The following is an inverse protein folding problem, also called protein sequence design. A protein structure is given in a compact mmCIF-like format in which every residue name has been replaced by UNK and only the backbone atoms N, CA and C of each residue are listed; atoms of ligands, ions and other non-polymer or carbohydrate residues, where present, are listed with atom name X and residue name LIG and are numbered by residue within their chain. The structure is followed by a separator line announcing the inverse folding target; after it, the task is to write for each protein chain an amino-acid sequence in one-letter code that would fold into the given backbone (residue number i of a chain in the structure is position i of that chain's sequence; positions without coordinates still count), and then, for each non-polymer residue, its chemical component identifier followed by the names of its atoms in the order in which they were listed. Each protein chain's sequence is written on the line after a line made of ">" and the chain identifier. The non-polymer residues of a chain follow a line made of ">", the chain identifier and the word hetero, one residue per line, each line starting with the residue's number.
data_IF_276840572555
#
_entry.id   IF_276840572555
#
_cell.length_a   1.000
_cell.length_b   1.000
_cell.length_c   1.000
_cell.angle_alpha   90.00
_cell.angle_beta   90.00
_cell.angle_gamma   90.00
#
_symmetry.space_group_name_H-M   'P 1'
#
loop_
_entity.id
_entity.type
_entity.pdbx_description
1 polymer ?
#
# COMPACT_ATOMS: atom_id res chain seq x y z
N UNK A 1 3.69 -43.29 -3.22
CA UNK A 1 4.00 -42.43 -4.22
C UNK A 1 4.45 -41.16 -3.20
N UNK A 2 5.01 -41.14 -2.83
CA UNK A 2 5.65 -39.90 -2.04
C UNK A 2 5.58 -38.37 -2.33
N UNK A 3 4.67 -37.91 -1.58
CA UNK A 3 4.50 -36.25 -1.88
C UNK A 3 5.89 -35.85 -2.55
N UNK A 4 5.78 -34.68 -3.58
CA UNK A 4 6.88 -33.89 -4.12
C UNK A 4 7.26 -32.78 -3.05
N UNK A 5 6.73 -32.68 -1.81
CA UNK A 5 7.41 -31.67 -0.78
C UNK A 5 8.51 -32.64 0.32
N UNK A 6 8.60 -33.60 -0.06
CA UNK A 6 9.64 -34.59 0.80
C UNK A 6 11.12 -34.66 0.34
N UNK A 7 11.14 -33.62 -1.44
CA UNK A 7 12.59 -34.03 -1.99
C UNK A 7 13.41 -32.04 -1.15
N UNK A 8 13.41 -32.26 0.16
CA UNK A 8 14.09 -31.07 0.83
C UNK A 8 15.02 -30.28 -0.23
N UNK A 9 15.93 -31.18 -0.56
CA UNK A 9 17.14 -30.70 -1.74
C UNK A 9 16.66 -30.24 -3.13
N UNK A 10 15.05 -30.71 -3.80
CA UNK A 10 14.59 -30.50 -4.90
C UNK A 10 13.83 -28.89 -4.76
N UNK A 11 13.37 -28.81 -3.36
CA UNK A 11 12.54 -27.61 -3.02
C UNK A 11 13.32 -26.41 -2.72
N UNK A 12 14.72 -26.54 -1.56
CA UNK A 12 15.24 -25.70 -1.80
C UNK A 12 16.06 -25.30 -3.24
N UNK A 13 16.18 -25.72 -4.25
CA UNK A 13 17.09 -25.52 -5.42
C UNK A 13 16.05 -24.70 -6.43
N UNK A 14 14.63 -25.04 -6.35
CA UNK A 14 13.50 -24.24 -6.85
C UNK A 14 13.33 -22.98 -6.74
N UNK A 15 13.73 -22.71 -5.23
CA UNK A 15 13.53 -21.61 -4.38
C UNK A 15 14.76 -21.17 -4.69
N UNK A 16 15.83 -21.66 -4.94
CA UNK A 16 17.28 -20.28 -5.32
C UNK A 16 16.93 -20.21 -6.38
N UNK A 17 16.70 -20.57 -7.24
CA UNK A 17 16.26 -20.52 -8.81
C UNK A 17 15.37 -19.11 -9.20
N UNK A 18 14.35 -19.23 -8.09
CA UNK A 18 13.69 -18.43 -8.04
C UNK A 18 13.71 -16.87 -7.54
N UNK A 19 14.77 -16.63 -7.02
CA UNK A 19 15.58 -15.83 -6.31
C UNK A 19 16.09 -14.60 -7.07
N UNK A 20 16.46 -13.30 -7.09
CA UNK A 20 17.00 -12.25 -7.98
C UNK A 20 17.59 -11.42 -7.21
N UNK A 21 18.68 -11.03 -7.64
CA UNK A 21 19.69 -9.75 -6.87
C UNK A 21 20.09 -9.95 -5.84
N UNK A 22 20.00 -8.68 -5.03
CA UNK A 22 19.90 -8.84 -3.49
C UNK A 22 19.19 -10.00 -2.91
N UNK A 23 18.45 -10.68 -3.26
CA UNK A 23 17.84 -12.39 -2.46
C UNK A 23 18.48 -13.25 -2.82
N UNK A 24 19.48 -13.39 -4.04
CA UNK A 24 20.14 -14.52 -4.59
C UNK A 24 21.43 -14.22 -3.75
N UNK A 25 21.72 -13.01 -3.58
CA UNK A 25 23.35 -12.98 -3.01
C UNK A 25 22.90 -13.36 -1.37
N UNK A 26 21.93 -13.37 -0.69
CA UNK A 26 21.87 -13.42 0.87
C UNK A 26 21.90 -14.91 0.53
N UNK A 27 21.11 -15.67 -0.52
CA UNK A 27 21.01 -17.15 0.04
C UNK A 27 22.18 -17.70 -0.52
N UNK A 28 23.38 -17.04 -1.19
CA UNK A 28 24.44 -17.38 -1.75
C UNK A 28 25.32 -17.18 -0.51
N UNK A 29 25.44 -16.35 0.66
CA UNK A 29 25.60 -16.38 1.91
C UNK A 29 25.50 -17.26 3.18
N UNK A 30 24.31 -18.08 3.07
CA UNK A 30 23.91 -19.40 3.83
C UNK A 30 24.84 -20.34 3.50
N UNK A 31 25.44 -21.08 4.41
CA UNK A 31 25.57 -21.90 4.85
C UNK A 31 25.15 -23.44 4.83
N UNK A 32 25.40 -24.45 3.93
CA UNK A 32 24.31 -25.46 3.73
C UNK A 32 23.85 -26.50 5.23
N UNK A 33 24.83 -26.23 6.27
CA UNK A 33 24.53 -26.88 7.90
C UNK A 33 23.37 -25.82 8.31
N UNK A 34 23.35 -24.47 8.00
CA UNK A 34 22.64 -23.65 8.45
C UNK A 34 20.80 -23.78 7.85
N UNK A 35 20.91 -24.76 6.80
CA UNK A 35 20.00 -24.42 6.35
C UNK A 35 19.45 -26.58 5.88
N UNK A 36 19.26 -27.17 6.63
CA UNK A 36 19.29 -28.73 6.56
C UNK A 36 17.54 -29.01 6.11
N UNK A 37 16.85 -27.83 6.42
CA UNK A 37 15.28 -28.15 5.92
C UNK A 37 14.67 -26.83 5.04
N UNK A 38 14.20 -26.79 3.84
CA UNK A 38 13.02 -26.40 3.69
C UNK A 38 12.56 -25.19 4.71
N UNK A 39 11.92 -25.88 5.82
CA UNK A 39 12.10 -25.47 6.92
C UNK A 39 12.71 -24.14 7.94
N UNK A 40 14.21 -24.68 7.69
CA UNK A 40 14.88 -23.95 8.19
C UNK A 40 14.98 -22.46 6.82
N UNK A 41 14.93 -22.78 5.93
CA UNK A 41 15.26 -21.47 5.06
C UNK A 41 14.25 -21.15 4.88
N UNK A 42 13.11 -21.36 4.97
CA UNK A 42 12.00 -20.36 5.15
C UNK A 42 12.00 -19.48 6.15
N UNK A 43 12.20 -20.11 7.03
CA UNK A 43 11.96 -18.93 8.58
C UNK A 43 13.04 -17.81 8.71
N UNK A 44 14.70 -18.45 7.67
CA UNK A 44 15.80 -17.46 7.54
C UNK A 44 14.94 -16.54 6.67
N UNK A 45 14.58 -17.14 5.72
CA UNK A 45 14.27 -16.09 4.71
C UNK A 45 12.93 -15.12 5.13
N UNK A 46 12.10 -15.64 6.25
CA UNK A 46 11.77 -14.64 6.75
C UNK A 46 11.87 -13.44 7.35
N UNK A 47 13.01 -14.09 8.33
CA UNK A 47 13.69 -13.29 9.63
C UNK A 47 14.45 -12.30 8.52
N UNK A 48 14.87 -12.60 7.65
CA UNK A 48 15.89 -11.38 7.05
C UNK A 48 14.83 -10.84 5.96
N UNK A 49 13.61 -11.03 5.22
CA UNK A 49 13.10 -10.21 4.54
C UNK A 49 11.47 -9.75 5.19
N UNK A 50 11.48 -9.97 6.99
CA UNK A 50 10.27 -9.39 7.18
C UNK A 50 10.21 -7.82 7.21
N UNK A 51 11.43 -7.26 7.31
CA UNK A 51 11.29 -5.94 7.09
C UNK A 51 10.79 -5.44 5.72
N UNK A 52 10.97 -6.11 4.72
CA UNK A 52 10.49 -5.67 3.56
C UNK A 52 8.98 -6.08 3.40
N UNK A 53 8.30 -7.06 4.46
CA UNK A 53 7.09 -7.10 4.33
C UNK A 53 6.77 -5.17 4.70
N UNK A 54 5.97 -4.55 3.31
CA UNK A 54 5.53 -3.23 3.75
C UNK A 54 4.95 -3.37 4.82
N UNK A 55 5.56 -2.45 5.75
CA UNK A 55 4.87 -2.43 6.89
C UNK A 55 3.80 -1.48 6.95
N UNK A 56 2.58 -2.75 7.67
CA UNK A 56 1.05 -2.18 6.77
C UNK A 56 0.88 -0.44 7.18
N UNK A 57 0.56 0.47 6.07
CA UNK A 57 0.45 1.82 6.21
C UNK A 57 0.05 2.34 7.63
N UNK A 58 1.03 2.79 8.50
CA UNK A 58 0.40 3.22 9.74
C UNK A 58 -1.07 4.37 9.75
N UNK A 59 -2.25 4.42 10.80
CA UNK A 59 -2.91 4.67 10.56
C UNK A 59 -2.42 6.67 10.38
N UNK A 60 -1.27 6.84 10.95
CA UNK A 60 -0.92 8.10 11.01
C UNK A 60 -0.42 7.95 9.55
N UNK A 61 0.31 7.67 8.85
CA UNK A 61 1.10 7.50 7.35
C UNK A 61 -0.31 7.57 6.60
N UNK A 62 -0.98 7.19 6.36
CA UNK A 62 -2.43 7.03 5.66
C UNK A 62 -3.03 8.64 5.87
N UNK A 63 -3.44 9.39 7.41
CA UNK A 63 -3.87 10.73 7.44
C UNK A 63 -2.82 11.67 7.18
N UNK A 64 -1.21 11.62 7.33
CA UNK A 64 -0.62 12.36 7.10
C UNK A 64 0.11 12.34 5.19
N UNK A 65 -0.67 11.53 4.50
CA UNK A 65 -0.53 11.40 3.00
C UNK A 65 -1.33 12.62 2.55
N UNK A 66 -0.82 13.91 2.48
CA UNK A 66 -1.80 15.28 1.33
C UNK A 66 -1.47 14.92 -0.12
N UNK A 67 -2.07 15.15 -0.61
CA UNK A 67 -2.31 15.49 -2.29
C UNK A 67 -0.95 16.54 -2.45
N UNK A 68 -0.09 15.82 -3.05
CA UNK A 68 0.67 17.55 -3.77
C UNK A 68 -0.02 18.26 -4.80
N UNK A 69 0.69 19.52 -4.85
CA UNK A 69 -0.03 20.42 -5.19
C UNK A 69 0.15 20.40 -7.11
N UNK A 70 -0.70 20.26 -7.56
CA UNK A 70 -0.46 19.91 -9.07
C UNK A 70 -1.02 18.32 -9.66
N UNK A 71 -0.85 17.54 -8.37
CA UNK A 71 -0.68 16.03 -8.62
C UNK A 71 -2.40 15.89 -9.48
N UNK A 72 -2.53 15.04 -10.34
CA UNK A 72 -4.30 14.72 -10.80
C UNK A 72 -5.01 14.34 -9.14
N UNK A 73 -5.91 14.66 -9.49
CA UNK A 73 -6.76 14.00 -7.61
C UNK A 73 -7.41 12.35 -8.22
N UNK A 74 -7.59 12.03 -9.18
CA UNK A 74 -7.20 10.61 -9.50
C UNK A 74 -6.63 9.38 -9.39
N UNK A 75 -5.14 9.95 -9.51
CA UNK A 75 -4.38 9.16 -9.09
C UNK A 75 -3.84 9.50 -8.11
N UNK A 76 -3.98 10.03 -7.03
CA UNK A 76 -4.07 10.33 -5.69
C UNK A 76 -4.41 9.50 -5.29
N UNK A 77 -6.20 9.72 -5.15
CA UNK A 77 -7.16 8.81 -4.95
C UNK A 77 -7.09 7.28 -4.81
N UNK A 78 -6.55 6.65 -6.31
CA UNK A 78 -6.40 5.40 -6.16
C UNK A 78 -5.01 4.96 -5.36
N UNK A 79 -3.82 5.51 -5.27
CA UNK A 79 -2.76 5.21 -5.05
C UNK A 79 -3.25 4.97 -3.22
N UNK A 80 -3.62 6.36 -2.92
CA UNK A 80 -4.68 6.42 -1.50
C UNK A 80 -5.28 5.30 -0.64
N UNK A 81 -6.40 4.87 -1.85
CA UNK A 81 -6.94 3.49 -1.67
C UNK A 81 -6.69 2.40 -1.62
N UNK A 82 -5.10 2.23 -2.31
CA UNK A 82 -4.07 0.86 -2.45
C UNK A 82 -3.64 0.57 -1.64
N UNK A 83 -3.24 1.92 -0.88
CA UNK A 83 -2.55 1.94 0.57
C UNK A 83 -3.72 1.52 1.67
N UNK A 84 -4.76 2.18 2.03
CA UNK A 84 -5.71 1.82 3.06
C UNK A 84 -6.02 -0.12 2.80
N UNK A 85 -6.45 -0.54 1.56
CA UNK A 85 -6.41 -2.04 1.42
C UNK A 85 -5.07 -2.78 2.06
N UNK A 86 -4.14 -2.15 2.21
CA UNK A 86 -2.82 -3.26 3.14
C UNK A 86 -2.88 -2.77 4.26
N UNK A 87 -3.37 -2.30 4.98
CA UNK A 87 -3.68 -2.09 6.21
C UNK A 87 -4.42 -3.06 6.99
N UNK A 88 -3.87 -3.85 8.22
CA UNK A 88 -4.07 -5.14 9.42
C UNK A 88 -4.02 -3.99 10.52
N UNK A 89 -5.64 -4.85 11.09
CA UNK A 89 -6.71 -5.21 10.44
C UNK A 89 -7.27 -4.27 9.51
N UNK A 90 -7.98 -5.02 8.84
CA UNK A 90 -8.92 -3.88 7.48
C UNK A 90 -9.68 -2.67 8.57
N UNK A 91 -9.48 -1.45 7.89
CA UNK A 91 -9.94 -0.88 8.16
C UNK A 91 -11.71 -0.43 7.33
N UNK A 92 -11.85 -0.38 8.21
CA UNK A 92 -13.91 0.03 7.69
C UNK A 92 -14.15 1.26 6.96
N UNK A 93 -14.83 0.90 5.66
CA UNK A 93 -15.34 2.58 5.11
C UNK A 93 -15.41 3.72 5.50
N UNK A 94 -16.33 3.94 6.24
CA UNK A 94 -16.80 4.97 7.66
C UNK A 94 -14.88 5.32 7.84
N UNK A 95 -13.85 4.71 7.96
CA UNK A 95 -12.66 5.27 8.82
C UNK A 95 -12.08 5.12 7.64
N UNK A 96 -11.57 5.03 6.29
CA UNK A 96 -11.47 5.06 5.19
C UNK A 96 -11.62 7.02 4.81
N UNK A 97 -12.73 6.83 5.08
CA UNK A 97 -13.50 7.74 4.13
C UNK A 97 -13.01 9.07 5.32
N UNK A 98 -13.11 9.29 6.52
CA UNK A 98 -12.70 9.91 7.80
C UNK A 98 -11.28 10.16 7.03
N UNK A 99 -10.37 9.00 7.00
CA UNK A 99 -8.79 9.45 7.31
C UNK A 99 -8.73 10.27 5.85
N UNK A 100 -9.76 9.79 4.64
CA UNK A 100 -9.23 10.52 3.38
C UNK A 100 -9.74 12.26 3.59
N UNK A 101 -10.75 12.56 3.94
CA UNK A 101 -10.67 14.01 4.41
C UNK A 101 -9.76 14.64 5.00
N UNK A 102 -9.18 13.96 6.00
CA UNK A 102 -8.01 14.40 7.38
C UNK A 102 -6.55 14.93 6.08
N UNK A 103 -6.76 13.64 4.64
CA UNK A 103 -5.93 14.31 3.88
C UNK A 103 -5.72 15.65 2.82
N UNK A 104 -7.50 15.91 2.65
CA UNK A 104 -7.77 17.15 1.47
C UNK A 104 -7.40 18.56 2.21
N UNK A 105 -6.66 19.31 1.53
CA UNK A 105 -6.37 20.30 1.75
C UNK A 105 -6.90 22.02 1.32
N UNK A 106 -8.09 22.92 2.07
CA UNK A 106 -8.37 23.79 1.43
C UNK A 106 -9.64 23.62 0.81
N UNK A 107 -10.38 24.33 -0.51
CA UNK A 107 -11.40 24.48 -1.10
C UNK A 107 -11.85 22.90 -1.12
N UNK A 108 -11.21 22.05 -1.29
CA UNK A 108 -11.54 20.08 -1.23
C UNK A 108 -12.03 19.90 0.14
N UNK A 109 -11.22 20.02 1.38
CA UNK A 109 -11.91 20.26 2.59
C UNK A 109 -13.34 20.90 2.79
N UNK A 110 -13.22 22.63 2.60
CA UNK A 110 -14.27 22.88 2.38
C UNK A 110 -15.59 22.41 1.60
N UNK A 111 -16.00 21.88 0.73
CA UNK A 111 -16.64 21.83 0.28
C UNK A 111 -17.56 20.52 0.06
N UNK A 112 -16.53 18.99 0.43
CA UNK A 112 -16.79 18.16 0.66
C UNK A 112 -17.39 17.93 2.19
N UNK A 113 -17.89 18.97 3.19
CA UNK A 113 -18.28 18.60 3.71
C UNK A 113 -19.63 18.14 3.84
N UNK A 114 -20.09 17.82 2.70
CA UNK A 114 -21.51 17.27 2.20
C UNK A 114 -21.38 15.59 2.71
N UNK A 115 -22.30 15.10 3.39
CA UNK A 115 -22.13 13.50 3.86
C UNK A 115 -22.48 12.66 2.70
N UNK A 116 -21.08 11.88 2.87
CA UNK A 116 -20.90 11.12 1.66
C UNK A 116 -20.93 9.81 2.35
N UNK A 117 -21.57 8.90 1.71
CA UNK A 117 -22.61 7.42 2.24
C UNK A 117 -21.34 6.51 2.26
N UNK A 118 -20.30 6.58 0.71
CA UNK A 118 -19.75 5.72 0.69
C UNK A 118 -18.14 6.46 -0.45
N UNK A 119 -17.43 5.99 -0.10
CA UNK A 119 -16.12 6.23 -1.33
C UNK A 119 -15.97 6.56 -2.10
N UNK A 120 -17.21 5.65 -3.09
CA UNK A 120 -17.30 6.05 -4.42
C UNK A 120 -18.01 7.37 -4.93
N UNK A 121 -19.09 7.73 -4.21
CA UNK A 121 -19.61 9.08 -4.10
C UNK A 121 -18.84 10.40 -3.72
N UNK A 122 -17.78 10.05 -2.44
CA UNK A 122 -16.79 10.56 -2.14
C UNK A 122 -15.97 11.16 -3.78
N UNK A 123 -15.26 9.85 -3.88
CA UNK A 123 -14.89 10.70 -5.33
C UNK A 123 -15.28 11.23 -6.44
N UNK A 124 -16.80 10.93 -6.52
CA UNK A 124 -17.93 11.42 -7.71
C UNK A 124 -17.48 13.03 -7.43
N UNK A 125 -17.81 13.30 -5.90
CA UNK A 125 -18.12 14.86 -5.03
C UNK A 125 -16.75 15.56 -5.95
N UNK A 126 -15.70 14.65 -5.23
CA UNK A 126 -14.54 15.51 -5.73
C UNK A 126 -14.11 15.42 -7.73
N UNK A 127 -14.66 14.66 -7.92
CA UNK A 127 -14.19 14.87 -9.39
C UNK A 127 -14.97 16.06 -9.80
N UNK A 128 -16.41 16.14 -9.71
CA UNK A 128 -16.83 17.17 -9.99
C UNK A 128 -16.86 18.98 -9.74
N UNK A 129 -16.25 18.33 -8.48
CA UNK A 129 -15.24 19.70 -7.85
C UNK A 129 -13.90 20.26 -8.93
N UNK A 130 -13.55 19.14 -8.79
CA UNK A 130 -11.82 19.46 -9.53
C UNK A 130 -12.49 19.65 -10.89
N UNK A 131 -13.64 19.44 -11.69
CA UNK A 131 -13.97 19.78 -12.89
C UNK A 131 -14.09 21.26 -13.09
N UNK A 132 -15.10 21.62 -11.59
CA UNK A 132 -15.65 22.85 -11.54
C UNK A 132 -14.21 24.13 -11.12
N UNK A 133 -13.11 23.80 -11.05
CA UNK A 133 -11.91 24.55 -10.44
C UNK A 133 -11.32 24.69 -11.51
N UNK A 134 -11.31 23.27 -12.81
CA UNK A 134 -10.66 23.54 -13.74
C UNK A 134 -11.40 25.04 -14.98
N UNK A 135 -12.65 24.48 -14.70
CA UNK A 135 -13.71 25.50 -15.75
C UNK A 135 -13.63 27.05 -15.01
N UNK A 136 -12.85 27.46 -14.27
CA UNK A 136 -13.29 28.68 -13.83
C UNK A 136 -14.22 29.18 -12.39
N UNK A 137 -15.20 28.11 -12.47
CA UNK A 137 -16.06 28.44 -11.79
C UNK A 137 -16.43 28.54 -10.25
N UNK A 138 -14.92 27.69 -10.01
CA UNK A 138 -14.58 27.83 -8.63
C UNK A 138 -13.19 28.41 -8.42
N UNK A 139 -12.94 28.77 -7.31
CA UNK A 139 -11.62 29.31 -6.85
C UNK A 139 -10.56 28.13 -6.43
N UNK A 140 -9.51 27.91 -6.85
CA UNK A 140 -8.48 26.98 -6.86
C UNK A 140 -8.08 26.79 -5.21
N UNK A 141 -7.28 25.76 -5.00
CA UNK A 141 -6.66 25.93 -3.34
C UNK A 141 -5.43 27.22 -3.29
N UNK A 142 -6.09 28.42 -2.68
CA UNK A 142 -5.86 29.29 -2.65
C UNK A 142 -4.61 28.95 -0.96
N UNK A 143 -3.26 29.24 -0.84
CA UNK A 143 -2.59 28.70 0.52
C UNK A 143 -2.28 30.16 0.80
N UNK A 144 -3.21 30.20 2.09
CA UNK A 144 -3.01 31.37 3.03
C UNK A 144 -2.80 30.91 4.98
#
# INVERSE_FOLDING_TARGET
>A
MLPYWDYEEFVIHSFQDSLTASALDWFMLLKAEDIPTWADLSRKFIDQYQYCTETPPTLLELSMKEMAQGQRFEEYATKWRAQAAKHIPLISEVQQIQFFHSTLRGVYYSHLLAHTSSFSDLIEALKKLDLGIKLGRMEGPTNK
#
